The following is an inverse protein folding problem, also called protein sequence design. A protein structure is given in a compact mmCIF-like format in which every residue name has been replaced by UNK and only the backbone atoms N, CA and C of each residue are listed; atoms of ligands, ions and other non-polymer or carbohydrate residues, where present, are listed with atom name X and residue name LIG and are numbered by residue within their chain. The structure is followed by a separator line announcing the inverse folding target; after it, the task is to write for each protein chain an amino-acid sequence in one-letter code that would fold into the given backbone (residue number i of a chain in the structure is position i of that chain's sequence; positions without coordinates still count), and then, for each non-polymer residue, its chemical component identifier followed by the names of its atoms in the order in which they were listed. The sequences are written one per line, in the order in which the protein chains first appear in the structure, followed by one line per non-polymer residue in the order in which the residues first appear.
data_IF_551028910312
#
_entry.id   IF_551028910312
#
_cell.length_a   1.000
_cell.length_b   1.000
_cell.length_c   1.000
_cell.angle_alpha   90.00
_cell.angle_beta   90.00
_cell.angle_gamma   90.00
#
_symmetry.space_group_name_H-M   'P 1'
#
loop_
_entity.id
_entity.type
_entity.pdbx_description
1 polymer ?
#
# COMPACT_ATOMS: atom_id res chain seq x y z
N UNK A 1 -37.38 -32.37 36.27
CA UNK A 1 -36.60 -32.57 34.98
C UNK A 1 -37.04 -31.85 33.98
N UNK A 2 -36.16 -30.07 33.93
CA UNK A 2 -36.80 -28.98 33.12
C UNK A 2 -35.78 -29.26 32.13
N UNK A 3 -36.42 -28.78 30.72
CA UNK A 3 -35.74 -29.06 28.78
C UNK A 3 -34.63 -28.12 29.04
N UNK A 4 -33.27 -28.71 28.83
CA UNK A 4 -32.14 -28.16 28.48
C UNK A 4 -32.33 -28.15 26.69
N UNK A 5 -33.13 -28.22 26.48
CA UNK A 5 -32.86 -28.37 24.68
C UNK A 5 -33.35 -27.37 24.14
N UNK A 6 -34.19 -26.23 24.69
CA UNK A 6 -34.17 -25.11 24.24
C UNK A 6 -33.48 -24.14 24.28
N UNK A 7 -32.42 -24.04 24.85
CA UNK A 7 -31.13 -23.13 24.74
C UNK A 7 -30.01 -23.75 23.87
N UNK A 8 -30.33 -24.14 22.71
CA UNK A 8 -29.55 -24.84 21.87
C UNK A 8 -30.10 -24.27 20.12
N UNK A 9 -31.16 -23.57 20.53
CA UNK A 9 -31.67 -23.05 19.24
C UNK A 9 -31.51 -21.32 18.78
N UNK A 10 -31.46 -20.67 19.61
CA UNK A 10 -31.49 -19.35 19.73
C UNK A 10 -29.86 -18.74 19.28
N UNK A 11 -28.81 -19.36 19.58
CA UNK A 11 -27.70 -18.86 19.26
C UNK A 11 -27.03 -19.23 17.35
N UNK A 12 -27.98 -20.05 16.63
CA UNK A 12 -28.06 -20.65 15.49
C UNK A 12 -28.30 -19.50 14.10
N UNK A 13 -28.91 -18.59 14.80
CA UNK A 13 -30.11 -17.94 14.49
C UNK A 13 -29.39 -16.41 13.97
N UNK A 14 -28.08 -16.45 14.41
CA UNK A 14 -27.78 -14.90 14.35
C UNK A 14 -26.62 -14.76 13.41
N UNK A 15 -25.94 -15.98 13.11
CA UNK A 15 -24.96 -16.56 12.35
C UNK A 15 -25.37 -16.35 10.93
N UNK A 16 -26.61 -16.33 10.65
CA UNK A 16 -26.79 -16.07 8.71
C UNK A 16 -27.35 -14.70 8.57
N UNK A 17 -27.21 -14.26 9.29
CA UNK A 17 -27.61 -12.54 8.67
C UNK A 17 -26.49 -11.85 8.53
N UNK A 18 -25.22 -11.94 8.72
CA UNK A 18 -23.71 -11.30 8.27
C UNK A 18 -23.82 -11.30 6.46
N UNK A 19 -24.27 -12.30 5.84
CA UNK A 19 -23.82 -12.81 4.43
C UNK A 19 -24.58 -11.62 3.50
N UNK A 20 -25.59 -10.98 3.67
CA UNK A 20 -26.25 -10.33 3.02
C UNK A 20 -26.37 -8.43 2.83
N UNK A 21 -25.07 -7.73 3.85
CA UNK A 21 -24.32 -6.66 3.32
C UNK A 21 -23.64 -6.66 2.30
N UNK A 22 -24.43 -5.89 1.18
CA UNK A 22 -24.07 -6.39 -0.35
C UNK A 22 -22.31 -5.64 0.15
N UNK A 23 -21.65 -5.53 -1.41
CA UNK A 23 -20.17 -5.24 -1.76
C UNK A 23 -20.39 -3.94 -1.38
N UNK A 24 -20.13 -3.49 -0.34
CA UNK A 24 -19.49 -2.38 0.19
C UNK A 24 -18.30 -1.85 0.07
N UNK A 25 -18.51 -1.16 -1.74
CA UNK A 25 -17.13 -0.21 -2.14
C UNK A 25 -17.02 0.45 -0.41
N UNK A 26 -15.97 -0.24 -0.25
CA UNK A 26 -15.30 0.73 0.87
C UNK A 26 -15.12 2.10 0.93
N UNK A 27 -15.37 2.81 1.75
CA UNK A 27 -15.74 4.52 1.26
C UNK A 27 -14.41 5.03 1.23
N UNK A 28 -14.41 5.73 -0.37
CA UNK A 28 -12.75 6.27 -0.86
C UNK A 28 -12.63 7.50 0.10
N UNK A 29 -13.79 7.98 1.06
CA UNK A 29 -13.54 8.64 1.82
C UNK A 29 -12.14 8.91 2.78
N UNK A 30 -11.24 7.60 3.64
CA UNK A 30 -10.32 7.41 4.16
C UNK A 30 -9.08 7.52 3.22
N UNK A 31 -9.23 7.01 1.78
CA UNK A 31 -8.32 6.47 1.06
C UNK A 31 -8.20 8.32 0.35
N UNK A 32 -9.29 8.98 0.37
CA UNK A 32 -8.64 10.76 0.03
C UNK A 32 -8.17 11.39 1.30
N UNK A 33 -9.00 11.23 2.45
CA UNK A 33 -7.39 11.77 3.26
C UNK A 33 -6.60 11.81 3.69
N UNK A 34 -6.18 10.24 3.69
CA UNK A 34 -5.10 9.77 3.49
C UNK A 34 -4.22 10.48 2.16
N UNK A 35 -4.81 10.28 1.25
CA UNK A 35 -3.44 11.17 0.13
C UNK A 35 -3.61 12.82 0.64
N UNK A 36 -4.64 13.34 0.95
CA UNK A 36 -4.31 14.64 1.81
C UNK A 36 -3.27 15.06 2.90
N UNK A 37 -3.32 13.85 3.44
CA UNK A 37 -2.44 13.73 4.65
C UNK A 37 -1.17 13.74 4.46
N UNK A 38 -0.82 13.02 3.51
CA UNK A 38 0.52 12.25 2.99
C UNK A 38 1.05 13.72 2.64
N UNK A 39 0.47 14.37 1.39
CA UNK A 39 0.42 15.57 0.83
C UNK A 39 1.24 17.26 1.68
N UNK A 40 0.22 16.83 2.98
CA UNK A 40 0.53 17.68 4.35
C UNK A 40 1.68 17.35 5.10
N UNK A 41 1.99 15.94 4.81
CA UNK A 41 3.58 15.66 5.45
C UNK A 41 2.63 14.77 7.10
N UNK A 42 1.54 14.72 7.13
CA UNK A 42 0.83 14.25 7.85
C UNK A 42 1.25 12.65 7.96
N UNK A 43 2.64 12.21 7.98
CA UNK A 43 2.55 10.85 7.46
C UNK A 43 1.91 9.64 8.80
N UNK A 44 1.85 9.56 9.90
CA UNK A 44 1.80 8.71 10.76
C UNK A 44 -0.17 8.73 10.58
N UNK A 45 -0.93 9.57 10.40
CA UNK A 45 -2.13 9.97 9.86
C UNK A 45 -2.45 9.30 8.59
N UNK A 46 -2.00 9.92 7.34
CA UNK A 46 -2.18 9.29 5.94
C UNK A 46 -2.04 7.61 6.05
N UNK A 47 -0.73 7.22 7.02
CA UNK A 47 -1.01 5.82 7.79
C UNK A 47 -1.92 4.63 7.93
N UNK A 48 -2.27 5.82 8.95
CA UNK A 48 -3.55 5.02 9.56
C UNK A 48 -4.45 4.70 8.37
N UNK A 49 -4.76 6.07 8.27
CA UNK A 49 -6.16 6.09 6.76
C UNK A 49 -5.60 5.57 5.71
N UNK A 50 -4.48 5.19 4.99
CA UNK A 50 -4.02 3.84 4.41
C UNK A 50 -4.11 2.33 4.58
N UNK A 51 -4.18 1.98 5.80
CA UNK A 51 -4.25 0.76 6.54
C UNK A 51 -5.67 0.47 6.66
N UNK A 52 -6.14 1.41 6.95
CA UNK A 52 -8.36 1.82 6.59
C UNK A 52 -8.70 0.97 5.68
N UNK A 53 -8.18 1.65 4.48
CA UNK A 53 -8.66 1.60 3.02
C UNK A 53 -7.89 0.60 2.65
N UNK A 54 -6.79 -0.26 2.82
CA UNK A 54 -6.55 -1.58 2.58
C UNK A 54 -7.45 -2.90 3.36
N UNK A 55 -7.90 -2.47 4.63
CA UNK A 55 -8.91 -3.51 5.33
C UNK A 55 -9.93 -3.58 4.58
N UNK A 56 -10.43 -2.22 4.20
CA UNK A 56 -12.07 -1.83 3.45
C UNK A 56 -11.87 -2.60 2.16
N UNK A 57 -10.66 -2.54 1.60
CA UNK A 57 -10.63 -3.41 -0.18
C UNK A 57 -10.93 -2.20 -1.01
N UNK A 58 -10.70 -0.86 -0.63
CA UNK A 58 -10.54 0.33 -1.14
C UNK A 58 -9.03 0.71 -2.10
N UNK A 59 -9.48 0.88 -3.67
CA UNK A 59 -8.23 0.82 -4.55
C UNK A 59 -6.78 -0.02 -4.16
N UNK A 60 -7.01 -1.06 -3.17
CA UNK A 60 -5.45 -1.77 -2.86
C UNK A 60 -4.20 -1.57 -3.09
N UNK A 61 -4.13 -1.54 -4.96
CA UNK A 61 -2.50 -1.27 -5.30
C UNK A 61 -2.10 0.31 -4.55
N UNK A 62 -3.17 1.71 -5.05
CA UNK A 62 -2.83 2.75 -4.74
C UNK A 62 -2.75 2.62 -3.08
N UNK A 63 -3.60 2.17 -2.29
CA UNK A 63 -3.52 2.48 -0.80
C UNK A 63 -1.83 1.55 -0.26
N UNK A 64 -1.73 0.48 -0.89
CA UNK A 64 -0.31 -0.18 -0.61
C UNK A 64 0.45 0.84 -0.54
N UNK A 65 0.46 1.55 -1.93
CA UNK A 65 1.40 2.50 -2.57
C UNK A 65 1.91 3.67 -1.54
N UNK A 66 0.17 4.17 -1.20
CA UNK A 66 0.27 5.35 -0.59
C UNK A 66 0.69 4.97 1.17
N UNK A 67 0.56 3.57 1.97
CA UNK A 67 0.93 3.62 3.30
C UNK A 67 2.90 3.21 2.65
N UNK A 68 3.18 3.08 1.73
CA UNK A 68 4.48 2.68 1.63
C UNK A 68 5.30 3.67 1.30
N UNK A 69 4.76 4.87 0.77
CA UNK A 69 5.30 6.55 0.72
C UNK A 69 5.10 6.81 2.81
N UNK A 70 4.50 6.94 3.45
CA UNK A 70 4.33 7.43 4.31
C UNK A 70 5.77 6.66 5.19
N UNK A 71 5.76 5.22 5.39
CA UNK A 71 6.57 4.91 5.66
C UNK A 71 8.00 4.93 5.29
N UNK A 72 8.14 5.31 4.27
CA UNK A 72 9.17 5.51 3.43
C UNK A 72 10.02 7.07 4.11
N UNK A 73 8.62 7.80 4.28
CA UNK A 73 9.01 9.47 4.49
C UNK A 73 8.91 9.39 6.24
N UNK A 74 8.63 8.58 6.89
CA UNK A 74 8.67 8.13 8.56
C UNK A 74 10.33 7.51 8.84
N UNK A 75 11.17 6.92 7.83
CA UNK A 75 12.44 6.41 7.53
C UNK A 75 12.09 4.76 7.86
N UNK A 76 10.64 4.27 7.80
CA UNK A 76 10.68 2.69 8.15
C UNK A 76 10.92 1.91 6.42
N UNK A 77 11.99 2.04 6.08
CA UNK A 77 12.18 1.76 4.97
C UNK A 77 12.15 0.08 4.75
N UNK A 78 12.08 -1.01 5.52
CA UNK A 78 11.97 -2.63 5.29
C UNK A 78 10.62 -2.47 5.07
N UNK A 79 9.41 -1.95 6.31
CA UNK A 79 8.29 -1.31 6.16
C UNK A 79 7.72 -1.35 4.75
N UNK A 80 8.16 0.08 3.76
CA UNK A 80 8.06 0.69 3.10
C UNK A 80 8.26 -0.29 1.98
N UNK A 81 9.20 -0.85 1.87
CA UNK A 81 9.44 -2.16 0.82
C UNK A 81 8.79 -3.10 0.78
N UNK A 82 7.43 -3.62 2.03
CA UNK A 82 6.95 -4.38 2.20
C UNK A 82 5.58 -4.19 1.48
N UNK A 83 5.08 -3.02 2.14
CA UNK A 83 3.97 -2.57 1.42
C UNK A 83 4.03 -2.19 -0.36
N UNK A 84 5.23 -1.73 -0.85
CA UNK A 84 5.15 -1.53 -2.17
C UNK A 84 5.43 -2.75 -2.74
N UNK A 85 5.61 -3.93 -2.35
CA UNK A 85 5.85 -5.29 -2.86
C UNK A 85 4.52 -5.64 -2.75
N UNK A 86 3.51 -5.78 -1.66
CA UNK A 86 1.97 -5.94 -1.63
C UNK A 86 1.39 -5.24 -2.59
N UNK A 87 1.85 -4.19 -2.76
CA UNK A 87 0.75 -2.99 -4.23
C UNK A 87 1.34 -3.57 -5.54
N UNK A 88 2.18 -4.20 -6.02
CA UNK A 88 2.80 -4.75 -7.04
C UNK A 88 2.31 -6.48 -6.83
N UNK A 89 1.93 -6.78 -6.13
CA UNK A 89 1.11 -8.05 -6.19
C UNK A 89 -0.69 -8.02 -6.16
N UNK A 90 -0.79 -6.92 -6.37
CA UNK A 90 -2.21 -6.39 -6.97
C UNK A 90 -2.97 -6.49 -7.84
N UNK A 91 -3.71 -7.57 -8.03
CA UNK A 91 -4.77 -7.21 -9.50
C UNK A 91 -4.17 -5.75 -10.63
N UNK A 92 -4.49 -5.85 -11.74
CA UNK A 92 -4.72 -4.70 -12.67
C UNK A 92 -3.62 -3.67 -12.37
N UNK A 93 -2.64 -3.73 -11.52
CA UNK A 93 -1.71 -2.26 -11.33
C UNK A 93 -1.03 -1.64 -12.57
N UNK A 94 -1.91 -0.73 -13.12
CA UNK A 94 -1.61 0.21 -14.68
C UNK A 94 -0.22 0.62 -14.47
N UNK A 95 0.48 0.51 -15.66
CA UNK A 95 1.72 1.21 -16.20
C UNK A 95 2.37 2.00 -14.97
N UNK A 96 1.50 3.59 -14.51
CA UNK A 96 1.71 4.83 -14.32
C UNK A 96 1.64 4.44 -13.00
N UNK A 97 1.12 3.55 -12.09
CA UNK A 97 1.19 3.08 -10.77
C UNK A 97 2.31 2.36 -10.59
N UNK A 98 2.65 1.35 -11.31
CA UNK A 98 3.58 0.52 -11.67
C UNK A 98 5.28 1.00 -11.33
N UNK A 99 5.37 2.25 -12.52
CA UNK A 99 6.25 3.03 -12.70
C UNK A 99 6.80 3.52 -11.37
N UNK A 100 5.69 4.42 -11.00
CA UNK A 100 5.60 4.76 -9.55
C UNK A 100 6.12 4.25 -8.07
N UNK A 101 5.50 2.98 -8.02
CA UNK A 101 5.91 2.14 -7.36
C UNK A 101 7.42 1.56 -6.86
N UNK A 102 8.10 1.44 -8.69
CA UNK A 102 9.06 0.57 -8.77
C UNK A 102 10.13 1.84 -8.24
N UNK A 103 10.16 3.31 -8.44
CA UNK A 103 10.50 4.38 -8.31
C UNK A 103 10.87 4.58 -6.22
N UNK A 104 9.72 4.38 -5.97
CA UNK A 104 9.73 4.46 -4.64
C UNK A 104 10.25 3.22 -3.30
N UNK A 105 9.93 2.03 -4.31
CA UNK A 105 10.98 0.86 -3.80
C UNK A 105 12.17 1.32 -3.88
N UNK A 106 12.66 1.44 -5.03
CA UNK A 106 14.27 1.47 -5.46
C UNK A 106 14.85 2.39 -4.50
N UNK A 107 14.40 3.79 -3.95
CA UNK A 107 14.42 4.81 -2.97
C UNK A 107 14.61 4.21 -2.03
N UNK A 108 13.66 3.16 -1.46
CA UNK A 108 13.79 2.69 0.01
C UNK A 108 14.99 1.25 0.01
N UNK A 109 15.04 0.31 -1.23
CA UNK A 109 16.63 -0.58 -0.92
C UNK A 109 17.79 0.65 -0.95
N UNK A 110 17.57 1.33 -1.52
CA UNK A 110 19.48 2.02 -1.46
C UNK A 110 19.33 2.82 0.00
N UNK A 111 18.01 3.35 0.91
CA UNK A 111 18.25 3.60 1.97
C UNK A 111 18.24 2.24 3.17
N UNK A 112 17.98 1.06 2.49
CA UNK A 112 18.65 -0.16 3.42
C UNK A 112 20.12 -0.62 2.86
N UNK A 113 20.46 -0.27 1.74
CA UNK A 113 21.54 -0.55 1.40
C UNK A 113 21.74 -1.73 0.23
N UNK A 114 20.24 -2.18 0.11
CA UNK A 114 20.32 -3.27 -0.90
C UNK A 114 20.41 -2.51 -2.65
N UNK A 115 22.05 -2.35 -2.84
CA UNK A 115 21.81 -2.14 -3.89
C UNK A 115 21.34 -3.08 -5.13
N UNK A 116 21.84 -4.43 -4.85
CA UNK A 116 21.05 -5.14 -5.67
C UNK A 116 19.93 -5.02 -6.31
N UNK A 117 19.16 -5.16 -5.31
CA UNK A 117 17.65 -4.84 -5.77
C UNK A 117 17.38 -3.52 -6.17
N UNK A 118 17.98 -2.61 -5.69
CA UNK A 118 17.73 -1.39 -6.30
C UNK A 118 18.08 -1.06 -7.92
N UNK A 119 19.26 -1.58 -8.27
CA UNK A 119 19.75 -1.67 -9.19
C UNK A 119 18.13 -2.51 -10.41
N UNK A 120 17.79 -3.73 -9.65
CA UNK A 120 16.88 -4.30 -10.64
C UNK A 120 15.64 -3.49 -10.67
N UNK A 121 15.01 -2.50 -9.85
CA UNK A 121 14.02 -1.72 -10.13
C UNK A 121 14.31 -0.94 -10.82
N UNK A 122 15.46 0.01 -11.14
CA UNK A 122 16.22 0.99 -12.05
C UNK A 122 16.16 0.36 -13.31
N UNK A 123 16.53 -0.98 -13.71
CA UNK A 123 16.84 -1.67 -15.01
C UNK A 123 15.38 -1.73 -15.58
N UNK A 124 14.70 -2.41 -14.63
CA UNK A 124 13.02 -2.55 -14.83
C UNK A 124 12.05 -1.03 -15.39
N UNK A 125 12.98 -0.18 -14.84
CA UNK A 125 12.26 0.99 -15.16
C UNK A 125 12.75 1.77 -16.29
N UNK A 126 14.05 1.25 -16.55
CA UNK A 126 14.72 1.83 -17.96
C UNK A 126 14.28 1.17 -19.03
N UNK A 127 14.00 -0.23 -19.14
CA UNK A 127 13.39 -1.40 -20.13
C UNK A 127 12.02 -0.74 -20.49
N UNK A 128 11.15 -0.67 -19.65
CA UNK A 128 9.76 -0.55 -19.72
C UNK A 128 9.21 0.49 -19.76
N UNK A 129 9.73 1.38 -19.41
CA UNK A 129 9.24 2.95 -19.47
C UNK A 129 10.26 3.93 -20.15
N UNK A 130 10.32 4.07 -21.24
CA UNK A 130 11.03 5.17 -21.72
C UNK A 130 11.33 6.37 -20.94
N UNK A 131 11.93 6.31 -20.17
CA UNK A 131 12.54 7.68 -19.08
C UNK A 131 13.17 8.87 -20.29
N UNK A 132 12.33 9.60 -20.25
CA UNK A 132 12.53 10.66 -20.57
C UNK A 132 13.95 11.39 -19.31
N UNK A 133 14.98 10.78 -19.69
CA UNK A 133 16.03 10.96 -18.38
C UNK A 133 16.36 12.25 -17.81
N UNK A 134 15.10 12.42 -16.54
CA UNK A 134 15.42 13.45 -15.97
C UNK A 134 16.92 13.40 -14.96
N UNK A 135 17.75 13.76 -15.80
CA UNK A 135 18.99 13.69 -14.99
C UNK A 135 19.21 13.69 -13.65
N UNK A 136 18.41 14.62 -13.07
CA UNK A 136 18.57 14.84 -11.60
C UNK A 136 18.38 13.70 -10.38
N UNK A 137 17.58 12.66 -11.13
CA UNK A 137 16.96 11.86 -9.88
C UNK A 137 18.38 10.64 -9.92
N UNK A 138 19.10 10.58 -11.24
CA UNK A 138 20.03 9.79 -11.04
C UNK A 138 21.48 10.14 -10.80
N UNK A 139 21.42 11.27 -10.50
CA UNK A 139 23.27 12.13 -9.35
C UNK A 139 22.62 12.49 -8.83
N UNK A 140 21.61 12.95 -8.03
CA UNK A 140 21.67 13.30 -6.78
C UNK A 140 21.50 12.96 -5.25
N UNK A 141 21.96 11.42 -5.83
CA UNK A 141 21.99 10.83 -4.49
C UNK A 141 23.23 9.75 -3.89
N UNK A 142 23.69 9.93 -5.43
CA UNK A 142 25.07 8.97 -5.40
C UNK A 142 26.14 9.41 -5.02
N UNK A 143 26.13 10.85 -5.25
CA UNK A 143 27.52 11.66 -4.65
C UNK A 143 27.28 11.72 -3.62
N UNK A 144 26.53 11.09 -2.91
CA UNK A 144 26.59 11.40 -1.00
C UNK A 144 26.83 9.91 -0.37
N UNK A 145 27.31 9.41 -0.97
CA UNK A 145 28.21 7.98 -0.44
C UNK A 145 29.50 8.55 -0.48
#
# INVERSE_FOLDING_TARGET
MYNRKKRLFLTAVCLSLGLLTGCNVGDTKNYKQAAQDLEQGNYEAALEEYETAISEGVKPAQSYRGAGVAKLKLGNYEEAITYFNDALKCDKVGKALKKDILSYRAVAYLKVKDYEAALEDCQTLAENYKMDADPYFLTGETALA
#
